data_IF_651999257954
#
_entry.id   IF_651999257954
#
_cell.length_a   1.000
_cell.length_b   1.000
_cell.length_c   1.000
_cell.angle_alpha   90.00
_cell.angle_beta   90.00
_cell.angle_gamma   90.00
#
_symmetry.space_group_name_H-M   'P 1'
#
loop_
_entity.id
_entity.type
_entity.pdbx_description
1 polymer ?
#
# COMPACT_ATOMS: atom_id res chain seq x y z
N UNK A 1 27.53 4.18 -2.43
CA UNK A 1 25.83 4.72 -2.40
C UNK A 1 25.76 4.68 -3.33
N UNK A 2 25.10 4.41 -4.43
CA UNK A 2 24.39 5.29 -6.09
C UNK A 2 23.76 6.42 -5.62
N UNK A 3 23.48 7.43 -6.76
CA UNK A 3 22.72 8.61 -6.36
C UNK A 3 21.45 8.59 -6.19
N UNK A 4 21.16 8.68 -5.48
CA UNK A 4 19.19 8.59 -4.86
C UNK A 4 18.97 9.93 -5.97
N UNK A 5 17.77 9.13 -6.10
CA UNK A 5 16.79 10.40 -7.38
C UNK A 5 15.46 10.56 -6.87
N UNK A 6 15.23 9.88 -5.94
CA UNK A 6 14.01 9.42 -4.98
C UNK A 6 13.90 8.54 -3.89
N UNK A 7 12.61 9.66 -3.68
CA UNK A 7 12.38 8.61 -2.18
C UNK A 7 10.88 8.81 -2.03
N UNK A 8 10.47 6.94 -1.97
CA UNK A 8 9.66 6.09 -1.24
C UNK A 8 9.06 6.19 0.12
N UNK A 9 8.47 7.37 0.12
CA UNK A 9 7.81 7.24 2.19
C UNK A 9 6.36 6.39 1.93
N UNK A 10 6.52 5.43 3.22
CA UNK A 10 5.21 5.51 3.55
C UNK A 10 4.69 6.23 4.28
N UNK A 11 3.19 6.30 4.63
CA UNK A 11 2.48 7.24 4.86
C UNK A 11 1.89 7.24 6.51
N UNK A 12 1.23 6.16 6.77
CA UNK A 12 0.69 5.76 8.50
C UNK A 12 1.97 5.47 9.19
N UNK A 13 2.29 6.35 10.11
CA UNK A 13 3.33 6.21 11.34
C UNK A 13 4.97 7.01 10.45
N UNK A 14 4.92 7.22 9.11
CA UNK A 14 5.92 7.62 8.56
C UNK A 14 6.06 8.97 8.29
N UNK A 15 4.85 9.70 7.77
CA UNK A 15 4.46 11.06 7.07
C UNK A 15 3.66 11.66 8.23
N UNK A 16 2.50 11.12 8.71
CA UNK A 16 1.77 11.42 9.49
C UNK A 16 1.13 10.10 10.39
N UNK A 17 0.52 10.57 11.81
CA UNK A 17 0.13 9.58 12.59
C UNK A 17 -1.38 10.47 12.75
N UNK A 18 -2.42 9.82 12.43
CA UNK A 18 -3.97 10.32 12.60
C UNK A 18 -3.84 11.17 11.14
N UNK A 19 -4.42 12.72 11.89
CA UNK A 19 -4.63 14.12 10.88
C UNK A 19 -3.12 14.95 11.35
N UNK A 20 -2.19 14.29 11.99
CA UNK A 20 -0.80 15.05 12.70
C UNK A 20 0.43 14.56 11.82
N UNK A 21 0.89 15.62 11.24
CA UNK A 21 2.86 15.42 10.80
C UNK A 21 3.14 14.59 11.94
N UNK A 22 4.53 13.52 11.25
CA UNK A 22 5.69 13.14 12.34
C UNK A 22 6.77 14.15 12.04
N UNK A 23 7.20 15.03 13.08
CA UNK A 23 7.81 15.88 13.51
C UNK A 23 9.52 15.60 12.64
N UNK A 24 9.34 16.78 11.93
CA UNK A 24 10.57 16.68 11.10
C UNK A 24 10.01 16.65 9.55
N UNK A 25 9.18 16.40 8.80
CA UNK A 25 8.58 16.21 8.03
C UNK A 25 9.14 17.47 6.68
N UNK A 26 8.11 18.48 7.43
CA UNK A 26 8.45 19.33 6.96
C UNK A 26 9.56 19.88 5.93
N UNK A 27 10.34 19.84 7.07
CA UNK A 27 12.09 19.79 6.93
C UNK A 27 12.69 18.81 5.79
N UNK A 28 12.18 17.79 6.10
CA UNK A 28 12.90 16.34 5.15
C UNK A 28 12.24 16.63 3.99
N UNK A 29 11.04 17.36 3.79
CA UNK A 29 10.63 17.54 2.09
C UNK A 29 11.29 18.72 1.42
N UNK A 30 11.11 19.70 2.20
CA UNK A 30 11.64 20.57 1.52
C UNK A 30 13.35 20.51 1.67
N UNK A 31 14.42 19.79 1.90
CA UNK A 31 15.45 19.55 1.81
C UNK A 31 15.62 18.54 0.31
N UNK A 32 14.68 17.84 0.36
CA UNK A 32 14.70 16.60 -0.86
C UNK A 32 14.17 17.87 -1.91
N UNK A 33 13.41 18.45 -2.16
CA UNK A 33 12.93 19.34 -2.93
C UNK A 33 14.08 20.36 -3.63
N UNK A 34 14.97 20.71 -2.51
CA UNK A 34 16.45 21.84 -2.76
C UNK A 34 17.15 20.72 -3.77
N UNK A 35 17.39 19.83 -3.50
CA UNK A 35 18.43 18.35 -4.02
C UNK A 35 17.58 18.55 -5.24
N UNK A 36 16.58 18.50 -5.54
CA UNK A 36 15.98 18.08 -6.69
C UNK A 36 15.46 16.36 -6.87
N UNK A 37 15.29 15.83 -5.65
CA UNK A 37 14.76 14.51 -5.59
C UNK A 37 13.22 14.02 -5.04
N UNK A 38 13.19 13.47 -6.12
CA UNK A 38 11.65 13.67 -6.23
C UNK A 38 10.83 12.12 -4.86
N UNK A 39 9.83 12.84 -4.68
CA UNK A 39 9.13 12.45 -3.14
C UNK A 39 7.89 11.66 -3.73
N UNK A 40 7.64 10.34 -3.20
CA UNK A 40 6.44 9.32 -3.81
C UNK A 40 6.37 8.78 -2.34
N UNK A 41 4.94 8.48 -2.44
CA UNK A 41 4.04 8.25 -1.18
C UNK A 41 3.06 7.32 -1.10
N UNK A 42 3.92 6.07 -0.63
CA UNK A 42 3.47 4.65 -0.69
C UNK A 42 2.20 4.44 0.90
N UNK A 43 1.30 3.36 0.39
CA UNK A 43 0.60 3.09 1.33
C UNK A 43 -0.40 1.26 1.12
N UNK A 44 -0.08 0.83 1.83
CA UNK A 44 -1.18 0.00 1.82
C UNK A 44 -2.81 0.10 2.15
N UNK A 45 -3.20 1.23 2.27
CA UNK A 45 -4.52 1.42 2.07
C UNK A 45 -5.40 1.49 0.96
N UNK A 46 -6.13 0.32 1.34
CA UNK A 46 -6.81 0.08 -0.10
C UNK A 46 -8.61 0.38 0.21
N UNK A 47 -8.45 0.99 1.17
CA UNK A 47 -10.30 1.23 1.82
C UNK A 47 -10.19 2.62 1.07
N UNK A 48 -9.81 3.57 0.43
CA UNK A 48 -9.49 4.65 0.44
C UNK A 48 -8.93 4.67 -1.23
N UNK A 49 -9.47 5.94 -2.03
CA UNK A 49 -8.85 6.23 -3.92
C UNK A 49 -7.69 6.95 -3.56
N UNK A 50 -7.24 6.62 -4.32
CA UNK A 50 -5.82 7.72 -4.60
C UNK A 50 -6.18 9.25 -4.44
N UNK A 51 -6.86 9.77 -5.12
CA UNK A 51 -7.60 11.07 -5.16
C UNK A 51 -8.16 11.44 -3.27
N UNK A 52 -8.61 10.55 -2.45
CA UNK A 52 -8.61 10.83 -1.22
C UNK A 52 -7.62 10.77 -0.72
N UNK A 53 -6.26 9.92 -0.40
CA UNK A 53 -5.16 9.76 0.11
C UNK A 53 -4.07 11.32 -0.50
N UNK A 54 -4.50 11.64 -1.87
CA UNK A 54 -3.68 12.80 -2.28
C UNK A 54 -4.57 14.08 -1.67
N UNK A 55 -6.03 14.02 -1.17
CA UNK A 55 -6.86 15.29 -0.26
C UNK A 55 -6.25 15.33 0.89
N UNK A 56 -5.58 13.45 1.44
CA UNK A 56 -5.53 13.91 2.83
C UNK A 56 -3.80 14.74 3.32
N UNK A 57 -3.26 14.52 2.05
CA UNK A 57 -2.05 15.34 1.97
C UNK A 57 -1.90 16.25 1.97
N UNK A 58 -3.03 16.97 1.04
CA UNK A 58 -3.39 18.42 1.22
C UNK A 58 -3.82 19.01 2.65
N UNK A 59 -4.54 18.32 2.52
CA UNK A 59 -5.57 18.95 4.34
C UNK A 59 -4.36 18.86 5.46
N UNK A 60 -3.15 18.08 4.93
CA UNK A 60 -1.94 18.48 6.64
C UNK A 60 -0.98 19.58 5.70
N UNK A 61 -1.03 20.77 4.35
CA UNK A 61 -0.76 21.23 4.34
C UNK A 61 0.75 20.30 3.19
N UNK A 62 0.42 19.52 2.67
CA UNK A 62 1.50 18.90 1.75
C UNK A 62 0.46 18.81 0.30
N UNK A 63 1.11 19.44 -0.51
CA UNK A 63 0.89 19.57 -1.79
C UNK A 63 1.46 18.84 -2.79
N UNK A 64 1.71 17.31 -2.92
CA UNK A 64 2.31 16.69 -3.64
C UNK A 64 1.42 16.61 -5.11
N UNK A 65 1.97 16.33 -6.15
CA UNK A 65 1.40 15.87 -7.68
C UNK A 65 0.87 14.03 -7.58
N UNK A 66 -0.62 14.49 -7.59
CA UNK A 66 -1.33 12.67 -7.60
C UNK A 66 -0.58 12.04 -8.14
N UNK A 67 0.02 12.30 -9.28
CA UNK A 67 0.93 11.11 -10.24
C UNK A 67 2.19 10.16 -8.76
N UNK A 68 3.03 11.24 -7.65
CA UNK A 68 3.27 10.47 -7.00
C UNK A 68 2.68 9.86 -5.72
N UNK A 69 1.33 9.71 -5.57
CA UNK A 69 0.73 9.02 -4.44
C UNK A 69 0.63 7.53 -4.81
N UNK A 70 1.09 6.45 -4.50
CA UNK A 70 0.84 5.01 -4.95
C UNK A 70 0.42 4.87 -3.50
N UNK A 71 -1.35 4.06 -3.56
CA UNK A 71 -1.89 3.08 -3.05
C UNK A 71 -2.25 1.48 -3.25
N UNK A 72 -2.20 1.04 -2.51
CA UNK A 72 -2.54 -0.95 -2.77
C UNK A 72 -3.61 -0.74 -3.43
N UNK A 73 -5.52 0.05 -3.25
CA UNK A 73 -6.65 -0.02 -3.96
C UNK A 73 -6.10 0.72 -5.94
N UNK A 74 -5.45 1.73 -5.50
CA UNK A 74 -4.59 2.07 -7.20
C UNK A 74 -3.92 0.80 -7.79
N UNK A 75 -3.32 0.50 -7.15
CA UNK A 75 -2.51 -0.79 -8.02
C UNK A 75 -3.05 -2.12 -7.97
N UNK A 76 -4.40 -2.24 -7.45
CA UNK A 76 -4.74 -3.40 -7.78
C UNK A 76 -5.73 -3.15 -8.77
N UNK A 77 -6.04 -1.59 -9.38
CA UNK A 77 -6.69 -1.44 -10.52
C UNK A 77 -5.51 -1.55 -11.52
N UNK A 78 -4.76 -1.30 -11.42
CA UNK A 78 -3.73 -0.87 -12.57
C UNK A 78 -3.06 -2.71 -12.74
N UNK A 79 -2.96 -3.59 -11.63
CA UNK A 79 -2.48 -4.80 -12.17
C UNK A 79 -3.79 -5.92 -13.02
N UNK A 80 -5.16 -5.55 -12.18
CA UNK A 80 -6.53 -6.18 -12.90
C UNK A 80 -6.20 -5.87 -14.21
N UNK A 81 -6.03 -4.65 -14.91
CA UNK A 81 -6.09 -3.87 -16.05
C UNK A 81 -4.98 -4.48 -16.62
N UNK A 82 -3.58 -4.62 -16.66
CA UNK A 82 -2.26 -5.01 -16.92
C UNK A 82 -2.57 -6.78 -17.41
N UNK A 83 -3.35 -7.46 -16.40
CA UNK A 83 -3.45 -8.38 -16.32
C UNK A 83 -4.56 -9.06 -17.66
N UNK A 84 -4.98 -8.05 -17.70
CA UNK A 84 -6.87 -8.48 -19.03
C UNK A 84 -7.82 -8.75 -18.32
N UNK A 85 -7.88 -8.62 -16.75
CA UNK A 85 -9.25 -9.32 -16.21
C UNK A 85 -10.41 -7.81 -16.67
N UNK A 86 -11.77 -8.72 -16.44
CA UNK A 86 -12.64 -7.50 -17.20
C UNK A 86 -13.71 -7.91 -16.10
N UNK A 87 -13.90 -8.73 -15.11
CA UNK A 87 -15.38 -9.16 -13.97
C UNK A 87 -14.40 -9.45 -12.64
N UNK A 88 -14.66 -8.83 -11.82
CA UNK A 88 -13.85 -9.36 -10.32
C UNK A 88 -15.22 -9.16 -9.44
N UNK A 89 -15.30 -10.01 -8.19
CA UNK A 89 -16.19 -9.96 -7.01
C UNK A 89 -14.91 -8.93 -5.92
N UNK A 90 -15.48 -8.09 -5.89
CA UNK A 90 -14.47 -6.87 -4.95
C UNK A 90 -15.04 -7.17 -3.21
N UNK A 91 -14.31 -7.94 -2.42
CA UNK A 91 -14.59 -7.85 -0.99
C UNK A 91 -13.80 -6.31 -0.49
N UNK A 92 -14.35 -5.33 0.03
CA UNK A 92 -12.92 -4.14 -0.38
C UNK A 92 -13.95 -3.08 -0.43
N UNK A 93 -13.97 -1.89 0.47
CA UNK A 93 -14.34 -0.51 0.54
C UNK A 93 -14.82 0.26 -0.25
N UNK A 94 -15.82 1.52 -0.55
CA UNK A 94 -15.98 1.80 -2.10
C UNK A 94 -14.43 2.38 -2.54
N UNK A 95 -13.60 2.82 -2.04
CA UNK A 95 -12.30 3.21 -2.52
C UNK A 95 -11.74 2.40 -3.71
N UNK A 96 -11.67 1.15 -3.05
CA UNK A 96 -11.25 0.03 -3.86
C UNK A 96 -11.83 -0.19 -5.17
N UNK A 97 -13.10 -0.46 -4.69
CA UNK A 97 -14.14 -0.41 -6.11
C UNK A 97 -14.37 0.25 -7.17
N UNK A 98 -13.68 1.80 -6.62
CA UNK A 98 -13.89 3.17 -7.47
C UNK A 98 -12.76 2.76 -8.37
N UNK A 99 -11.69 2.49 -7.76
CA UNK A 99 -10.04 2.24 -8.39
C UNK A 99 -10.33 0.97 -9.30
N UNK A 100 -11.00 0.31 -8.73
CA UNK A 100 -11.03 -0.87 -10.15
C UNK A 100 -12.09 -0.81 -11.29
N UNK A 101 -12.89 0.16 -10.75
CA UNK A 101 -13.72 0.82 -12.24
C UNK A 101 -13.50 1.78 -12.81
N UNK A 102 -12.42 2.89 -12.61
CA UNK A 102 -11.50 3.70 -13.02
C UNK A 102 -11.08 3.02 -13.59
N UNK A 103 -9.95 1.78 -13.65
CA UNK A 103 -9.51 0.66 -14.24
C UNK A 103 -10.01 -0.19 -15.46
N UNK A 104 -11.35 0.51 -15.89
CA UNK A 104 -12.05 -0.26 -16.53
C UNK A 104 -13.06 -1.88 -16.16
N UNK A 105 -12.78 -2.36 -15.21
CA UNK A 105 -13.39 -3.63 -14.79
C UNK A 105 -14.45 -3.54 -14.12
N UNK A 106 -15.13 -4.48 -14.09
CA UNK A 106 -16.91 -4.65 -13.66
C UNK A 106 -16.40 -5.45 -12.50
N UNK A 107 -16.80 -4.47 -10.93
CA UNK A 107 -17.60 -5.21 -10.20
C UNK A 107 -18.67 -5.73 -10.46
N UNK A 108 -18.44 -7.46 -9.94
CA UNK A 108 -19.75 -7.81 -9.66
C UNK A 108 -20.35 -8.29 -9.00
N UNK A 109 -21.80 -8.72 -8.88
CA UNK A 109 -21.95 -9.34 -7.61
C UNK A 109 -22.48 -11.01 -7.52
N UNK A 110 -23.40 -11.35 -6.30
CA UNK A 110 -23.23 -13.11 -6.53
C UNK A 110 -23.84 -13.74 -7.36
N UNK A 111 -24.48 -13.20 -8.52
CA UNK A 111 -25.12 -13.88 -9.51
C UNK A 111 -24.51 -14.17 -10.18
N UNK A 112 -23.01 -13.54 -10.80
CA UNK A 112 -22.10 -13.46 -12.11
C UNK A 112 -20.89 -14.38 -11.37
N UNK A 113 -20.20 -15.05 -12.37
CA UNK A 113 -19.08 -15.70 -12.45
C UNK A 113 -17.69 -14.55 -12.44
N UNK A 114 -17.04 -14.48 -11.65
CA UNK A 114 -15.83 -13.41 -11.26
C UNK A 114 -14.68 -14.17 -12.00
N UNK A 115 -13.88 -13.56 -12.73
CA UNK A 115 -12.66 -13.84 -13.00
C UNK A 115 -11.64 -14.14 -11.76
N UNK A 116 -11.94 -13.30 -10.60
CA UNK A 116 -11.17 -12.98 -9.74
C UNK A 116 -11.85 -12.24 -8.70
N UNK A 117 -11.17 -12.88 -7.21
CA UNK A 117 -12.06 -12.34 -5.91
C UNK A 117 -10.92 -11.96 -5.37
N UNK A 118 -11.29 -10.28 -5.48
CA UNK A 118 -10.45 -9.03 -5.06
C UNK A 118 -10.68 -8.87 -3.27
N UNK A 119 -9.74 -9.33 -2.53
CA UNK A 119 -10.09 -8.48 -0.80
C UNK A 119 -9.04 -7.75 -0.76
N UNK A 120 -9.90 -6.30 -0.18
CA UNK A 120 -9.06 -5.03 0.76
C UNK A 120 -9.77 -4.90 1.78
N UNK A 121 -9.27 -4.43 2.55
CA UNK A 121 -9.60 -3.31 3.78
C UNK A 121 -11.35 -3.24 3.46
N UNK A 122 -12.01 -3.76 4.24
CA UNK A 122 -13.82 -3.65 4.31
C UNK A 122 -14.37 -3.38 5.15
N UNK A 123 -14.57 -1.82 5.90
CA UNK A 123 -15.32 -1.63 6.68
C UNK A 123 -16.74 -2.26 7.47
N UNK A 124 -17.20 -2.40 5.89
CA UNK A 124 -18.82 -3.06 6.46
C UNK A 124 -18.43 -4.74 5.99
N UNK A 125 -17.23 -5.43 5.83
CA UNK A 125 -17.65 -7.10 5.42
C UNK A 125 -18.77 -7.79 6.91
N UNK A 126 -18.61 -8.70 6.45
CA UNK A 126 -19.92 -9.35 6.97
C UNK A 126 -20.10 -10.84 6.83
N UNK A 127 -20.54 -11.41 7.24
CA UNK A 127 -20.98 -12.77 7.00
C UNK A 127 -20.92 -13.04 5.40
N UNK A 128 -22.14 -12.86 4.99
CA UNK A 128 -22.66 -12.41 3.62
C UNK A 128 -21.35 -12.08 2.39
N UNK A 129 -20.76 -11.05 2.82
CA UNK A 129 -19.30 -11.32 2.07
C UNK A 129 -18.70 -12.20 1.97
N UNK A 130 -18.56 -12.64 3.22
CA UNK A 130 -17.91 -13.66 3.69
C UNK A 130 -18.31 -15.67 2.30
N UNK A 131 -19.49 -15.74 2.91
CA UNK A 131 -20.19 -16.66 1.81
C UNK A 131 -20.11 -16.42 0.36
N UNK A 132 -20.29 -15.37 0.08
CA UNK A 132 -20.00 -14.80 -1.56
C UNK A 132 -18.48 -15.34 -2.33
N UNK A 133 -17.96 -14.58 -1.64
CA UNK A 133 -15.95 -14.97 -1.64
C UNK A 133 -15.92 -16.26 -1.58
N UNK A 134 -16.16 -17.13 -0.49
CA UNK A 134 -15.96 -18.25 -0.78
C UNK A 134 -16.61 -19.21 -1.46
N UNK A 135 -17.84 -19.30 -2.21
CA UNK A 135 -18.91 -19.78 -3.04
C UNK A 135 -17.67 -19.51 -4.61
N UNK A 136 -17.63 -18.23 -4.86
CA UNK A 136 -16.69 -17.96 -6.17
C UNK A 136 -15.88 -18.65 -6.38
N UNK A 137 -14.70 -18.87 -5.05
CA UNK A 137 -13.36 -19.39 -4.84
C UNK A 137 -13.75 -20.92 -4.95
N UNK A 138 -14.71 -21.56 -5.20
CA UNK A 138 -15.21 -23.15 -5.19
C UNK A 138 -14.85 -23.29 -6.57
N UNK A 139 -14.90 -22.12 -7.99
CA UNK A 139 -14.31 -22.14 -8.86
C UNK A 139 -12.91 -21.72 -8.76
N UNK A 140 -12.00 -22.87 -9.24
CA UNK A 140 -10.43 -22.96 -9.47
C UNK A 140 -9.83 -22.38 -10.69
N UNK A 141 -10.88 -22.29 -11.10
CA UNK A 141 -9.80 -20.89 -12.63
C UNK A 141 -10.49 -19.51 -11.83
N UNK A 142 -11.30 -19.21 -10.65
CA UNK A 142 -11.51 -17.96 -10.56
C UNK A 142 -9.82 -17.56 -9.24
N UNK A 143 -9.23 -16.22 -9.30
CA UNK A 143 -8.08 -16.01 -9.31
C UNK A 143 -8.06 -15.65 -7.61
N UNK A 144 -7.65 -15.59 -6.45
CA UNK A 144 -7.63 -14.66 -5.42
C UNK A 144 -6.88 -14.27 -5.17
N UNK A 145 -7.26 -12.73 -5.29
CA UNK A 145 -6.13 -11.94 -5.29
C UNK A 145 -6.55 -11.01 -3.35
N UNK A 146 -5.49 -10.50 -3.21
CA UNK A 146 -5.53 -9.69 -2.36
C UNK A 146 -4.59 -8.31 -2.44
N UNK A 147 -5.28 -7.03 -1.53
CA UNK A 147 -4.43 -5.88 -1.42
C UNK A 147 -3.08 -5.94 -0.55
N UNK A 148 -3.55 -6.56 0.96
CA UNK A 148 -2.17 -6.77 1.55
C UNK A 148 -2.76 -7.71 2.74
N UNK A 149 -1.57 -7.90 3.61
CA UNK A 149 -1.69 -9.12 4.59
C UNK A 149 -1.90 -8.48 6.13
N UNK A 150 -1.98 -6.59 5.86
CA UNK A 150 -1.81 -5.79 7.39
C UNK A 150 -2.63 -6.29 8.20
N UNK A 151 -2.08 -6.83 9.75
CA UNK A 151 -3.20 -7.21 10.91
C UNK A 151 -3.97 -6.61 11.45
N UNK A 152 -3.27 -5.09 11.61
CA UNK A 152 -3.78 -3.89 12.30
C UNK A 152 -3.68 -2.94 11.72
N UNK A 153 -3.57 -1.64 11.97
CA UNK A 153 -3.20 -0.65 11.90
C UNK A 153 -3.75 0.40 12.84
N UNK A 154 -3.06 1.61 13.18
CA UNK A 154 -2.95 2.55 14.46
C UNK A 154 -4.08 3.69 14.17
N UNK A 155 -5.14 3.76 15.10
CA UNK A 155 -6.12 4.99 14.41
C UNK A 155 -5.56 6.01 15.68
N UNK A 156 -6.36 7.02 16.12
CA UNK A 156 -6.52 8.41 17.17
C UNK A 156 -6.22 7.22 18.81
N UNK A 157 -5.93 8.06 19.92
CA UNK A 157 -5.72 7.06 20.96
C UNK A 157 -4.89 5.84 20.89
N UNK A 158 -4.37 5.68 20.35
CA UNK A 158 -3.36 4.72 20.43
C UNK A 158 -4.34 3.56 20.28
N UNK A 159 -4.99 3.32 19.76
CA UNK A 159 -6.47 2.13 18.99
C UNK A 159 -5.59 1.52 18.23
N UNK A 160 -5.61 0.21 17.89
CA UNK A 160 -5.70 -0.72 16.99
C UNK A 160 -6.55 -1.44 16.13
N UNK A 161 -6.95 -0.62 15.08
CA UNK A 161 -8.41 -1.50 14.68
C UNK A 161 -7.18 -2.63 13.46
N UNK A 162 -8.37 -3.83 13.27
CA UNK A 162 -8.06 -4.98 12.51
C UNK A 162 -8.08 -4.31 10.37
N UNK A 163 -6.72 -5.01 10.40
CA UNK A 163 -6.19 -4.81 8.68
C UNK A 163 -7.46 -5.15 7.89
N UNK A 164 -6.33 -5.64 6.66
CA UNK A 164 -6.81 -6.34 6.15
C UNK A 164 -6.82 -7.75 6.18
N UNK A 165 -5.75 -8.27 6.94
CA UNK A 165 -5.22 -9.48 6.81
C UNK A 165 -6.15 -10.09 7.61
N UNK A 166 -7.01 -10.00 8.63
CA UNK A 166 -8.44 -10.42 9.10
C UNK A 166 -9.13 -11.17 8.79
N UNK A 167 -9.83 -10.22 7.48
CA UNK A 167 -10.56 -10.40 6.57
C UNK A 167 -10.14 -11.40 5.33
N UNK A 168 -8.75 -11.11 5.15
CA UNK A 168 -7.84 -12.04 4.27
C UNK A 168 -8.04 -13.76 4.69
N UNK A 169 -7.59 -14.14 6.24
CA UNK A 169 -7.53 -15.05 6.97
C UNK A 169 -8.89 -15.85 6.95
N UNK A 170 -9.84 -14.85 7.15
CA UNK A 170 -11.39 -15.41 6.97
C UNK A 170 -11.89 -16.32 5.89
N UNK A 171 -11.64 -15.76 4.97
CA UNK A 171 -12.06 -16.32 3.34
C UNK A 171 -11.16 -17.56 3.39
N UNK A 172 -9.57 -17.18 3.36
CA UNK A 172 -8.64 -18.55 2.97
C UNK A 172 -9.26 -19.19 4.08
N UNK A 173 -9.42 -19.16 5.31
CA UNK A 173 -9.75 -20.45 6.76
C UNK A 173 -10.85 -21.13 5.70
N UNK A 174 -12.05 -20.83 4.99
CA UNK A 174 -13.77 -20.81 5.09
C UNK A 174 -13.12 -21.68 3.44
N UNK A 175 -12.68 -21.12 2.58
CA UNK A 175 -12.90 -21.57 1.26
C UNK A 175 -11.32 -22.94 1.34
N UNK A 176 -10.49 -22.44 2.25
CA UNK A 176 -9.30 -23.67 2.34
C UNK A 176 -8.04 -23.63 0.72
N UNK A 177 -8.34 -22.27 0.32
CA UNK A 177 -7.49 -21.41 -0.52
C UNK A 177 -6.63 -20.51 0.41
N UNK A 178 -5.37 -20.44 -0.20
CA UNK A 178 -4.39 -19.09 -0.15
C UNK A 178 -4.26 -18.14 -1.27
N UNK A 179 -4.23 -17.54 -0.80
CA UNK A 179 -4.38 -15.82 -1.91
C UNK A 179 -3.13 -16.16 -2.89
N UNK A 180 -3.65 -16.10 -4.12
CA UNK A 180 -2.69 -16.37 -5.46
C UNK A 180 -1.49 -15.38 -5.54
N UNK A 181 -2.11 -14.36 -5.21
CA UNK A 181 -1.55 -12.66 -5.86
C UNK A 181 -1.55 -11.76 -4.58
N UNK A 182 -0.70 -11.15 -4.17
CA UNK A 182 -0.49 -10.22 -3.33
C UNK A 182 0.21 -8.47 -3.82
N UNK A 183 -0.43 -7.78 -3.57
CA UNK A 183 -0.49 -6.57 -4.89
C UNK A 183 0.27 -5.31 -4.17
N UNK A 184 -0.22 -5.34 -2.25
CA UNK A 184 0.92 -4.14 -1.42
C UNK A 184 2.07 -4.86 -0.74
N UNK A 185 2.39 -4.01 -0.18
CA UNK A 185 3.73 -3.92 0.69
C UNK A 185 3.66 -5.48 1.65
N UNK A 186 4.66 -6.30 1.68
CA UNK A 186 5.31 -6.40 1.20
C UNK A 186 6.39 -7.11 -0.53
N UNK A 187 5.18 -7.36 -0.93
CA UNK A 187 5.33 -7.07 -2.31
C UNK A 187 5.78 -5.89 -3.15
N UNK A 188 6.66 -6.75 -4.41
CA UNK A 188 7.38 -5.39 -5.04
C UNK A 188 6.52 -4.26 -6.19
N UNK A 189 5.30 -5.01 -5.93
CA UNK A 189 4.26 -4.69 -7.69
C UNK A 189 4.13 -3.21 -7.16
N UNK A 190 4.31 -2.12 -5.88
CA UNK A 190 3.91 -0.87 -6.12
C UNK A 190 5.44 -0.04 -6.64
N UNK A 191 6.31 -0.60 -6.70
CA UNK A 191 7.84 0.08 -6.63
C UNK A 191 8.22 -0.35 -8.20
N UNK A 192 7.70 -1.44 -8.37
CA UNK A 192 7.84 -1.48 -10.19
C UNK A 192 7.08 -0.64 -11.00
N UNK A 193 5.58 -0.16 -10.50
CA UNK A 193 5.19 0.59 -11.11
C UNK A 193 5.61 1.95 -11.04
N UNK A 194 5.92 2.28 -10.19
CA UNK A 194 6.67 3.59 -9.81
C UNK A 194 7.91 3.66 -11.14
N UNK A 195 8.93 2.67 -10.90
CA UNK A 195 10.00 2.34 -11.74
C UNK A 195 9.79 2.78 -13.13
N UNK A 196 8.53 1.89 -13.74
CA UNK A 196 8.29 2.07 -15.05
C UNK A 196 7.83 3.32 -15.12
N UNK A 197 6.80 4.09 -14.67
CA UNK A 197 6.52 5.27 -14.63
C UNK A 197 6.92 6.58 -14.45
N UNK A 198 8.34 6.19 -13.83
CA UNK A 198 9.58 7.03 -13.76
C UNK A 198 10.75 7.17 -14.25
N UNK A 199 10.24 6.06 -14.64
CA UNK A 199 11.87 5.54 -15.43
C UNK A 199 13.14 6.00 -14.67
N UNK A 200 12.95 5.13 -13.65
CA UNK A 200 13.57 4.76 -12.10
C UNK A 200 14.23 3.63 -12.08
N UNK A 201 15.81 3.11 -11.29
CA UNK A 201 16.31 2.39 -11.48
C UNK A 201 15.94 1.65 -9.91
N UNK A 202 15.81 0.61 -9.57
CA UNK A 202 15.82 0.12 -8.83
C UNK A 202 16.85 1.15 -7.34
N UNK A 203 17.83 0.56 -7.67
CA UNK A 203 19.33 1.24 -6.38
C UNK A 203 19.04 2.86 -6.50
N UNK A 204 18.45 3.68 -7.20
CA UNK A 204 17.88 5.38 -7.53
C UNK A 204 16.80 5.73 -6.73
N UNK A 205 16.17 4.66 -5.91
CA UNK A 205 14.89 4.87 -4.76
C UNK A 205 15.13 4.29 -3.63
N UNK A 206 15.41 5.49 -2.48
CA UNK A 206 15.49 5.03 -1.35
C UNK A 206 13.92 5.21 -0.64
N UNK A 207 13.63 3.95 -0.09
CA UNK A 207 12.44 3.59 0.65
C UNK A 207 12.38 3.99 2.14
N UNK A 208 12.10 4.72 2.42
CA UNK A 208 11.54 5.02 4.38
C UNK A 208 10.02 4.53 4.70
N UNK A 209 10.28 3.87 5.56
CA UNK A 209 9.13 3.35 6.54
C UNK A 209 9.00 2.90 7.79
N UNK A 210 8.09 2.71 8.66
CA UNK A 210 8.36 2.41 10.09
C UNK A 210 8.17 1.20 10.38
N UNK A 211 7.69 0.20 9.55
CA UNK A 211 7.19 -1.11 9.32
C UNK A 211 8.36 -1.82 9.02
N UNK A 212 9.22 -2.67 9.55
CA UNK A 212 10.26 -3.27 9.21
C UNK A 212 10.01 -4.72 8.22
N UNK A 213 8.45 -5.36 8.93
CA UNK A 213 8.02 -6.36 7.74
C UNK A 213 7.04 -6.46 6.52
N UNK A 214 6.50 -4.79 5.95
CA UNK A 214 6.07 -4.14 4.98
C UNK A 214 7.59 -3.65 3.96
N UNK A 215 7.90 -2.13 4.74
CA UNK A 215 8.48 -1.52 3.85
C UNK A 215 9.74 -1.78 4.04
N UNK A 216 10.51 -2.35 4.51
CA UNK A 216 11.84 -2.28 4.65
C UNK A 216 11.76 -4.27 3.73
N UNK A 217 11.02 -4.96 4.13
CA UNK A 217 11.11 -6.24 3.42
C UNK A 217 10.72 -6.26 1.86
N UNK A 218 9.99 -5.26 1.18
CA UNK A 218 9.55 -4.81 -0.04
C UNK A 218 10.81 -4.36 -0.64
N UNK A 219 11.42 -3.07 0.13
CA UNK A 219 12.82 -2.66 -0.16
C UNK A 219 13.70 -3.77 -0.94
N UNK A 220 14.20 -4.11 0.50
CA UNK A 220 14.94 -5.51 0.31
C UNK A 220 14.52 -6.54 -0.70
N UNK A 221 13.71 -6.78 -1.05
CA UNK A 221 12.70 -8.03 -2.11
C UNK A 221 12.76 -7.36 -3.41
N UNK A 222 13.03 -5.73 -3.50
CA UNK A 222 13.27 -5.32 -4.81
C UNK A 222 14.75 -4.88 -5.15
N UNK A 223 15.20 -4.62 -4.38
CA UNK A 223 16.85 -4.45 -4.38
C UNK A 223 17.40 -3.04 -4.09
N UNK A 224 16.17 -1.97 -4.06
CA UNK A 224 16.07 -0.74 -3.36
C UNK A 224 16.71 -0.72 -1.88
N UNK A 225 17.59 0.54 -1.13
CA UNK A 225 17.84 0.90 -0.42
C UNK A 225 16.83 1.41 0.56
N UNK A 226 17.14 1.30 1.82
CA UNK A 226 15.51 1.28 2.79
C UNK A 226 16.28 1.87 3.76
N UNK A 227 15.55 2.67 4.49
CA UNK A 227 15.77 3.28 5.83
C UNK A 227 14.42 3.15 6.74
N UNK A 228 14.78 2.26 8.47
CA UNK A 228 13.86 2.60 8.97
C UNK A 228 13.75 3.45 9.76
N UNK A 229 12.49 4.35 10.17
CA UNK A 229 11.91 4.96 10.63
C UNK A 229 11.74 4.55 12.31
N UNK A 230 12.59 4.33 12.78
CA UNK A 230 12.75 3.64 14.66
C UNK A 230 12.79 5.06 15.61
N UNK A 231 12.04 5.39 15.94
CA UNK A 231 12.23 6.62 16.85
C UNK A 231 11.94 6.22 18.30
N UNK A 232 11.41 5.25 18.77
CA UNK A 232 11.80 4.69 20.23
C UNK A 232 13.23 3.77 20.44
N UNK A 233 13.22 3.41 19.00
CA UNK A 233 14.72 2.27 19.63
C UNK A 233 14.51 0.80 19.53
N UNK A 234 13.16 0.58 19.33
CA UNK A 234 12.45 -0.82 19.66
C UNK A 234 12.68 -1.94 18.78
N UNK A 235 13.36 -1.90 17.69
CA UNK A 235 13.54 -2.81 16.49
C UNK A 235 15.41 -3.15 16.80
N UNK A 236 15.55 -4.31 16.87
CA UNK A 236 16.55 -4.63 17.29
C UNK A 236 17.44 -5.49 16.31
N UNK A 237 16.94 -6.05 14.77
CA UNK A 237 17.46 -6.64 13.68
C UNK A 237 17.89 -5.47 13.18
N UNK A 238 19.20 -6.23 12.18
CA UNK A 238 19.82 -5.50 11.53
C UNK A 238 19.24 -4.95 10.33
N UNK A 239 19.48 -3.63 10.33
CA UNK A 239 18.94 -2.83 9.44
C UNK A 239 19.43 -1.13 9.45
N UNK A 240 19.89 -0.58 8.65
CA UNK A 240 19.55 0.98 8.59
C UNK A 240 18.51 1.76 9.32
N UNK A 241 18.78 2.56 10.51
CA UNK A 241 17.69 3.04 10.95
C UNK A 241 17.61 4.70 11.40
N UNK A 242 17.08 5.32 11.23
CA UNK A 242 16.74 6.34 11.63
C UNK A 242 16.11 6.83 12.77
N UNK A 243 15.80 7.77 14.06
CA UNK A 243 15.18 7.99 14.80
C UNK A 243 14.19 9.20 14.44
N UNK A 244 14.81 9.99 12.98
CA UNK A 244 13.81 10.78 13.04
C UNK A 244 14.08 11.41 11.42
N UNK A 245 12.81 11.47 10.92
CA UNK A 245 12.68 11.43 9.71
C UNK A 245 13.79 12.83 9.03
N UNK A 246 14.13 13.75 9.23
CA UNK A 246 14.80 15.08 9.21
C UNK A 246 16.58 14.00 8.78
N UNK A 247 16.94 13.10 9.39
CA UNK A 247 17.91 12.08 9.41
C UNK A 247 18.20 11.54 8.04
N UNK A 248 17.55 11.86 7.14
CA UNK A 248 17.35 11.38 5.71
C UNK A 248 18.33 12.23 4.75
N UNK A 249 18.78 13.82 5.26
CA UNK A 249 19.67 14.13 4.72
C UNK A 249 21.03 13.97 4.79
N UNK A 250 21.28 12.61 6.06
CA UNK A 250 22.96 11.84 5.82
C UNK A 250 22.65 10.73 4.47
N UNK A 251 21.47 10.79 4.05
CA UNK A 251 21.78 9.74 3.14
C UNK A 251 20.94 10.38 1.44
N UNK A 252 21.01 11.52 1.57
CA UNK A 252 20.46 11.59 -0.13
C UNK A 252 21.42 12.89 -0.51
#
# INVERSE_FOLDING_TARGET
MGFIKAVAFDLDGTIYIGDKLVDGVVEALNYLKEKNIKVFYFTNNSAKTRKDIHRKLQKLDLHPEIATVYNTAYATGVYLKKNKYKKVYCCGSSGLKEEIAQSGIKCVHDEELPEAVVVGLDLGFNYEKMAAALNMLKNKECRFIICNRDRTYPVENSRLMPGCGPIVASIEYASGRQAEVIIGKPETFMLDMLCGDWNLRNEEILVVGDTFESDIAMADGYGSPSLLLDCNDEFSGETKKIRSIIEIKNYC
#
